data_IF_134104980919
#
_entry.id   IF_134104980919
#
_cell.length_a   1.000
_cell.length_b   1.000
_cell.length_c   1.000
_cell.angle_alpha   90.00
_cell.angle_beta   90.00
_cell.angle_gamma   90.00
#
_symmetry.space_group_name_H-M   'P 1'
#
loop_
_entity.id
_entity.type
_entity.pdbx_description
1 polymer ?
#
# COMPACT_ATOMS: atom_id res chain seq x y z
N UNK A 1 -30.09 1.33 -24.80
CA UNK A 1 -28.96 2.06 -25.24
C UNK A 1 -27.85 2.01 -24.35
N UNK A 2 -26.89 0.95 -24.15
CA UNK A 2 -25.26 1.37 -23.38
C UNK A 2 -24.52 1.96 -24.15
N UNK A 3 -24.30 3.19 -23.17
CA UNK A 3 -23.46 4.00 -23.93
C UNK A 3 -21.85 3.46 -23.98
N UNK A 4 -21.51 3.15 -24.81
CA UNK A 4 -20.00 2.85 -25.67
C UNK A 4 -19.37 3.86 -25.33
N UNK A 5 -18.43 4.50 -24.46
CA UNK A 5 -17.64 5.00 -24.50
C UNK A 5 -16.44 4.97 -25.08
N UNK A 6 -15.69 5.81 -26.33
CA UNK A 6 -14.82 4.98 -26.48
C UNK A 6 -13.73 5.45 -26.23
N UNK A 7 -13.07 4.53 -24.94
CA UNK A 7 -11.71 4.39 -24.75
C UNK A 7 -10.45 4.63 -25.38
N UNK A 8 -10.10 5.96 -25.70
CA UNK A 8 -9.06 5.60 -26.88
C UNK A 8 -7.61 5.60 -26.38
N UNK A 9 -7.54 4.09 -26.90
CA UNK A 9 -6.12 3.74 -26.86
C UNK A 9 -5.42 4.23 -25.82
N UNK A 10 -5.54 3.41 -24.90
CA UNK A 10 -5.28 4.10 -23.01
C UNK A 10 -2.97 4.04 -23.72
N UNK A 11 -2.73 5.36 -23.40
CA UNK A 11 -1.33 5.39 -23.64
C UNK A 11 -0.66 4.12 -22.67
N UNK A 12 0.15 3.44 -23.76
CA UNK A 12 1.09 2.06 -23.23
C UNK A 12 1.98 2.10 -21.96
N UNK A 13 2.28 3.56 -21.86
CA UNK A 13 3.21 4.01 -21.06
C UNK A 13 3.47 4.20 -19.15
N UNK A 14 1.74 4.45 -18.98
CA UNK A 14 1.67 5.01 -17.99
C UNK A 14 1.29 4.27 -16.77
N UNK A 15 0.82 2.67 -17.05
CA UNK A 15 0.53 1.67 -16.32
C UNK A 15 2.03 1.13 -16.13
N UNK A 16 3.24 1.00 -16.35
CA UNK A 16 4.50 0.34 -16.09
C UNK A 16 5.05 1.29 -15.02
N UNK A 17 4.87 2.00 -14.91
CA UNK A 17 5.21 3.42 -14.09
C UNK A 17 4.17 3.20 -12.33
N UNK A 18 3.31 2.82 -12.88
CA UNK A 18 2.00 2.55 -11.74
C UNK A 18 2.40 1.35 -11.07
N UNK A 19 2.44 0.28 -11.85
CA UNK A 19 2.94 -1.32 -11.29
C UNK A 19 4.29 -0.80 -10.92
N UNK A 20 5.35 0.26 -10.98
CA UNK A 20 6.60 -0.06 -10.64
C UNK A 20 6.56 0.61 -9.31
N UNK A 21 5.58 1.54 -9.32
CA UNK A 21 5.65 2.44 -7.83
C UNK A 21 4.46 1.58 -6.80
N UNK A 22 4.02 0.56 -7.45
CA UNK A 22 2.92 -0.24 -5.95
C UNK A 22 4.11 -1.14 -5.96
N UNK A 23 4.90 -1.94 -6.74
CA UNK A 23 6.02 -2.94 -6.83
C UNK A 23 7.19 -2.12 -5.26
N UNK A 24 7.72 -0.69 -5.68
CA UNK A 24 8.26 0.04 -4.27
C UNK A 24 7.39 -0.12 -3.15
N UNK A 25 6.02 0.06 -3.44
CA UNK A 25 5.65 0.18 -1.77
C UNK A 25 5.40 -0.79 -1.46
N UNK A 26 5.10 -1.85 -1.88
CA UNK A 26 4.95 -3.74 -1.71
C UNK A 26 6.09 -3.97 -0.94
N UNK A 27 7.31 -3.71 -1.76
CA UNK A 27 8.61 -3.86 -1.35
C UNK A 27 8.63 -3.42 0.31
N UNK A 28 8.56 -1.47 0.31
CA UNK A 28 8.81 -1.12 1.55
C UNK A 28 7.44 -2.00 2.48
N UNK A 29 6.74 -2.29 2.30
CA UNK A 29 5.60 -2.69 3.30
C UNK A 29 5.90 -4.17 3.93
N UNK A 30 6.65 -4.80 2.89
CA UNK A 30 7.27 -5.96 3.10
C UNK A 30 8.17 -6.06 4.62
N UNK A 31 9.50 -5.37 4.49
CA UNK A 31 10.20 -4.58 5.64
C UNK A 31 9.20 -4.14 6.50
N UNK A 32 8.26 -3.72 6.23
CA UNK A 32 7.50 -3.42 7.57
C UNK A 32 6.48 -4.19 8.48
N UNK A 33 6.27 -5.65 7.72
CA UNK A 33 5.56 -6.53 7.94
C UNK A 33 7.01 -7.29 8.67
N UNK A 34 8.58 -7.31 7.93
CA UNK A 34 8.92 -8.44 8.01
C UNK A 34 9.63 -7.64 9.48
N UNK A 35 10.15 -6.82 10.37
CA UNK A 35 10.31 -6.12 11.21
C UNK A 35 9.37 -6.17 11.99
N UNK A 36 8.03 -6.02 12.16
CA UNK A 36 7.42 -5.87 13.06
C UNK A 36 6.72 -7.28 13.57
N UNK A 37 6.68 -8.58 12.71
CA UNK A 37 6.26 -9.73 13.16
C UNK A 37 7.94 -10.31 13.80
N UNK A 38 9.14 -9.82 13.58
CA UNK A 38 9.99 -10.30 14.56
C UNK A 38 10.33 -9.87 16.06
N UNK A 39 9.22 -8.48 16.09
CA UNK A 39 9.12 -8.02 17.54
C UNK A 39 8.25 -8.90 17.61
N UNK A 40 7.16 -9.96 17.91
CA UNK A 40 6.54 -10.87 18.16
C UNK A 40 7.46 -11.78 18.69
N UNK A 41 8.11 -12.21 18.26
CA UNK A 41 9.21 -13.70 18.80
C UNK A 41 10.02 -13.34 19.36
N UNK A 42 10.36 -12.00 19.62
CA UNK A 42 11.44 -11.63 20.70
C UNK A 42 10.85 -11.67 22.10
N UNK A 43 10.80 -12.08 22.86
CA UNK A 43 11.20 -11.45 24.66
C UNK A 43 10.67 -10.44 25.17
N UNK A 44 11.69 -9.60 24.78
CA UNK A 44 11.67 -7.79 25.29
C UNK A 44 10.57 -7.09 24.39
N UNK A 45 10.05 -7.36 23.83
CA UNK A 45 9.20 -6.77 22.66
C UNK A 45 7.66 -7.69 22.08
N UNK A 46 7.68 -9.11 22.96
CA UNK A 46 6.49 -10.07 22.18
C UNK A 46 5.14 -8.61 22.43
N UNK A 47 5.27 -8.31 24.15
CA UNK A 47 4.00 -7.70 24.34
C UNK A 47 3.57 -6.25 24.38
N UNK A 48 4.76 -6.06 23.32
CA UNK A 48 5.03 -4.21 22.58
C UNK A 48 3.32 -3.67 22.22
N UNK A 49 2.92 -2.64 22.92
CA UNK A 49 1.56 -2.72 22.91
C UNK A 49 1.82 -1.76 21.42
N UNK A 50 0.58 -1.81 20.79
CA UNK A 50 0.41 -1.46 19.44
C UNK A 50 0.71 -2.14 18.30
N UNK A 51 1.79 -3.56 18.50
CA UNK A 51 2.03 -4.23 18.16
C UNK A 51 0.84 -5.19 17.04
N UNK A 52 0.30 -5.42 17.63
CA UNK A 52 -0.94 -6.16 17.70
C UNK A 52 -2.29 -5.22 16.24
N UNK A 53 -2.18 -3.92 17.57
CA UNK A 53 -3.27 -3.25 16.71
C UNK A 53 -3.11 -2.67 15.50
N UNK A 54 -1.61 -2.87 15.36
CA UNK A 54 -0.81 -2.19 13.64
C UNK A 54 -0.73 -3.43 12.62
N UNK A 55 -1.10 -4.79 13.30
CA UNK A 55 -1.10 -5.71 12.15
C UNK A 55 -2.40 -6.47 11.75
N UNK A 56 -3.25 -5.62 12.93
CA UNK A 56 -4.90 -5.57 12.06
C UNK A 56 -5.42 -4.84 10.63
N UNK A 57 -4.02 -4.21 10.83
CA UNK A 57 -4.70 -2.91 9.63
C UNK A 57 -3.35 -3.57 8.12
N UNK A 58 -2.19 -3.82 9.03
CA UNK A 58 -1.08 -4.40 7.70
C UNK A 58 -1.32 -5.45 7.19
N UNK A 59 -2.21 -6.49 7.43
CA UNK A 59 -2.83 -7.47 7.16
C UNK A 59 -3.44 -7.00 5.52
N UNK A 60 -4.75 -6.31 5.90
CA UNK A 60 -5.61 -6.20 5.15
C UNK A 60 -4.99 -4.67 3.67
N UNK A 61 -3.81 -4.02 4.70
CA UNK A 61 -3.14 -3.06 3.79
C UNK A 61 -2.26 -4.06 2.45
N UNK A 62 -1.82 -4.82 3.10
CA UNK A 62 -0.72 -6.10 2.23
C UNK A 62 -1.84 -6.59 0.65
N UNK A 63 -3.15 -6.94 1.60
CA UNK A 63 -3.36 -7.63 0.40
C UNK A 63 -4.24 -6.36 -0.86
N UNK A 64 -4.54 -5.82 -0.18
CA UNK A 64 -4.80 -4.23 -1.32
C UNK A 64 -3.71 -4.00 -2.14
N UNK A 65 -2.20 -3.21 -1.68
CA UNK A 65 -1.42 -3.48 -2.32
C UNK A 65 -1.10 -4.52 -3.72
N UNK A 66 -1.10 -5.88 -3.06
CA UNK A 66 -0.82 -6.96 -3.84
C UNK A 66 -1.97 -7.43 -5.32
N UNK A 67 -3.19 -7.01 -4.70
CA UNK A 67 -4.35 -6.77 -5.87
C UNK A 67 -3.73 -5.66 -6.76
N UNK A 68 -3.56 -4.59 -6.34
CA UNK A 68 -3.76 -3.32 -6.88
C UNK A 68 -2.29 -3.73 -8.23
N UNK A 69 -1.32 -4.14 -7.80
CA UNK A 69 0.04 -4.32 -8.31
C UNK A 69 -0.48 -5.54 -9.27
N UNK A 70 -1.21 -6.83 -9.09
CA UNK A 70 -1.52 -7.78 -9.68
C UNK A 70 -2.12 -7.00 -10.80
N UNK A 71 -3.09 -5.61 -10.66
CA UNK A 71 -4.16 -5.22 -11.48
C UNK A 71 -3.53 -4.55 -12.98
N UNK A 72 -2.72 -3.74 -11.99
CA UNK A 72 -1.57 -2.99 -13.17
C UNK A 72 -0.93 -3.87 -14.13
N UNK A 73 -0.02 -4.76 -13.14
CA UNK A 73 0.41 -5.84 -14.15
C UNK A 73 -0.09 -6.50 -15.40
N UNK A 74 -1.29 -6.75 -15.10
CA UNK A 74 -2.35 -7.52 -16.06
C UNK A 74 -2.37 -6.12 -17.01
N UNK A 75 -2.26 -4.60 -16.54
CA UNK A 75 -3.05 -3.69 -17.79
C UNK A 75 -1.88 -3.41 -18.39
N UNK A 76 -0.70 -3.54 -17.63
CA UNK A 76 0.73 -3.30 -18.60
C UNK A 76 0.64 -4.63 -19.53
N UNK A 77 0.51 -6.03 -19.17
CA UNK A 77 -0.04 -6.81 -20.75
C UNK A 77 -0.36 -6.54 -21.52
N UNK A 78 -1.72 -5.84 -21.52
CA UNK A 78 -2.12 -5.57 -22.48
C UNK A 78 -3.50 -6.22 -21.78
N UNK A 79 -4.26 -6.32 -20.87
CA UNK A 79 -5.58 -6.73 -20.75
C UNK A 79 -6.55 -5.27 -20.73
N UNK A 80 -7.49 -5.37 -20.99
CA UNK A 80 -8.80 -4.10 -21.56
C UNK A 80 -9.95 -4.17 -20.85
N UNK A 81 -10.26 -4.83 -19.73
CA UNK A 81 -11.38 -5.01 -18.86
C UNK A 81 -11.28 -3.83 -17.73
N UNK A 82 -12.32 -2.82 -18.24
CA UNK A 82 -12.74 -1.51 -17.61
C UNK A 82 -12.79 -1.94 -16.05
N UNK A 83 -13.05 -3.09 -15.48
CA UNK A 83 -13.38 -3.41 -14.14
C UNK A 83 -11.58 -3.74 -13.31
N UNK A 84 -10.68 -4.15 -14.38
CA UNK A 84 -9.35 -3.76 -13.77
C UNK A 84 -8.69 -2.89 -13.21
N UNK A 85 -9.27 -1.68 -14.24
CA UNK A 85 -9.02 -0.36 -13.63
C UNK A 85 -9.70 -0.29 -12.00
N UNK A 86 -11.12 -0.18 -11.88
CA UNK A 86 -11.95 0.27 -10.96
C UNK A 86 -11.48 -0.69 -9.77
N UNK A 87 -11.02 -1.77 -10.02
CA UNK A 87 -10.28 -3.18 -8.92
C UNK A 87 -8.71 -2.40 -8.46
N UNK A 88 -8.24 -1.61 -9.14
CA UNK A 88 -6.78 -1.26 -9.16
C UNK A 88 -6.91 0.60 -8.31
N UNK A 89 -7.63 0.60 -8.42
CA UNK A 89 -8.15 2.38 -8.09
C UNK A 89 -9.25 1.84 -6.11
N UNK A 90 -10.03 1.07 -6.50
CA UNK A 90 -10.36 0.63 -4.48
C UNK A 90 -9.54 0.04 -4.21
N UNK A 91 -8.46 -1.11 -4.85
CA UNK A 91 -7.77 -1.27 -3.70
C UNK A 91 -6.53 -0.13 -2.98
N UNK A 92 -5.89 0.72 -4.35
CA UNK A 92 -5.02 1.65 -3.34
C UNK A 92 -5.87 2.62 -2.22
N UNK A 93 -7.33 2.92 -2.67
CA UNK A 93 -8.22 3.69 -1.75
C UNK A 93 -7.96 2.66 -0.68
N UNK A 94 -8.34 1.43 -0.47
CA UNK A 94 -8.40 0.60 0.54
C UNK A 94 -7.14 0.58 1.05
N UNK A 95 -6.20 0.45 0.80
CA UNK A 95 -4.18 0.24 1.08
C UNK A 95 -3.95 1.65 2.28
N UNK A 96 -4.82 3.23 1.83
CA UNK A 96 -4.33 4.20 1.76
C UNK A 96 -5.10 4.14 3.05
N UNK A 97 -6.25 3.90 3.43
CA UNK A 97 -6.80 3.74 4.78
C UNK A 97 -6.57 2.71 5.61
N UNK A 98 -5.88 1.85 5.17
CA UNK A 98 -5.55 0.94 6.72
C UNK A 98 -4.12 1.14 6.52
N UNK A 99 -3.21 2.00 6.23
CA UNK A 99 -2.29 2.47 6.33
C UNK A 99 -2.26 3.99 7.65
N UNK A 100 -3.18 4.41 7.88
CA UNK A 100 -3.83 5.35 8.96
C UNK A 100 -3.61 4.94 9.70
N UNK A 101 -4.36 3.13 10.24
CA UNK A 101 -4.68 1.86 11.26
C UNK A 101 -2.91 1.69 11.77
N UNK A 102 -1.87 0.77 10.69
CA UNK A 102 -0.72 1.13 10.47
C UNK A 102 0.26 2.57 11.28
N UNK A 103 -0.07 3.33 10.88
CA UNK A 103 0.33 4.54 11.45
C UNK A 103 0.01 4.67 13.17
N UNK A 104 -1.27 4.53 13.94
CA UNK A 104 -1.34 4.28 14.72
C UNK A 104 -1.16 3.59 15.69
N UNK A 105 -0.86 2.34 15.22
CA UNK A 105 0.02 0.83 16.02
C UNK A 105 1.13 1.59 16.38
N UNK A 106 1.64 1.98 15.21
CA UNK A 106 3.64 1.81 14.95
C UNK A 106 3.77 3.43 16.00
N UNK A 107 2.70 4.28 16.01
CA UNK A 107 2.94 5.22 17.17
C UNK A 107 3.09 5.03 17.84
N UNK A 108 1.92 4.27 18.68
CA UNK A 108 1.86 3.16 20.11
C UNK A 108 2.97 2.61 20.11
N UNK A 109 3.60 2.12 19.54
CA UNK A 109 5.30 1.28 19.87
C UNK A 109 5.99 1.83 19.93
N UNK A 110 5.74 3.24 19.09
CA UNK A 110 6.99 4.19 19.40
C UNK A 110 7.27 4.61 20.60
N UNK A 111 5.77 5.12 21.61
CA UNK A 111 5.90 5.50 22.20
C UNK A 111 6.23 4.43 23.64
N UNK A 112 5.45 3.51 23.73
CA UNK A 112 5.82 2.09 24.41
C UNK A 112 7.03 1.32 24.56
N UNK A 113 7.97 1.92 23.72
CA UNK A 113 9.19 1.01 23.30
C UNK A 113 10.20 2.22 24.23
N UNK A 114 10.96 1.04 24.66
CA UNK A 114 12.23 1.03 25.60
C UNK A 114 13.49 1.81 24.95
N UNK A 115 14.87 2.23 25.44
CA UNK A 115 15.36 3.12 24.45
C UNK A 115 15.94 2.01 24.01
N UNK A 116 16.40 0.81 24.14
CA UNK A 116 16.99 -0.05 23.33
C UNK A 116 15.98 -0.21 22.13
N UNK A 117 14.66 -0.24 22.04
CA UNK A 117 14.06 -0.91 20.83
C UNK A 117 13.42 0.68 20.20
N UNK A 118 13.21 1.44 20.71
CA UNK A 118 12.74 2.92 20.40
C UNK A 118 13.50 2.93 18.77
N UNK A 119 14.90 3.02 18.69
CA UNK A 119 15.14 3.33 17.35
C UNK A 119 14.56 2.20 16.32
N UNK A 120 14.63 1.06 16.31
CA UNK A 120 13.90 -0.29 15.42
C UNK A 120 13.15 0.29 15.52
N UNK A 121 11.83 0.37 16.09
CA UNK A 121 10.38 0.89 15.54
C UNK A 121 10.29 2.36 14.57
N UNK A 122 11.42 3.20 14.76
CA UNK A 122 11.75 4.35 14.28
C UNK A 122 11.60 4.18 12.82
N UNK A 123 13.09 2.85 12.97
CA UNK A 123 13.25 2.08 11.64
C UNK A 123 11.92 1.33 10.59
N UNK A 124 10.82 0.97 11.12
CA UNK A 124 9.88 0.52 10.51
C UNK A 124 8.83 1.75 10.35
N UNK A 125 8.98 2.93 11.17
CA UNK A 125 7.84 3.81 10.79
C UNK A 125 8.42 4.52 9.09
N UNK A 126 10.02 4.53 9.20
CA UNK A 126 11.12 5.05 7.77
C UNK A 126 10.56 3.91 6.76
N UNK A 127 9.99 2.70 7.00
CA UNK A 127 9.77 2.01 5.95
C UNK A 127 8.36 2.37 5.75
N UNK A 128 7.36 2.36 6.52
CA UNK A 128 6.08 3.14 6.07
C UNK A 128 5.99 4.13 5.43
N UNK A 129 7.03 5.06 5.75
CA UNK A 129 7.17 6.06 5.13
C UNK A 129 7.13 5.82 3.41
N UNK A 130 8.04 5.65 3.33
CA UNK A 130 8.59 4.83 1.88
C UNK A 130 6.90 4.17 1.44
N UNK A 131 6.29 3.17 2.04
CA UNK A 131 4.94 2.37 1.35
C UNK A 131 4.00 3.12 1.23
N UNK A 132 3.57 4.70 1.90
CA UNK A 132 2.90 5.57 1.53
C UNK A 132 2.99 6.07 0.45
N UNK A 133 4.33 6.28 0.46
CA UNK A 133 4.66 8.08 -0.15
C UNK A 133 4.37 7.30 -1.44
N UNK A 134 5.12 6.00 -2.12
CA UNK A 134 5.40 5.17 -3.20
C UNK A 134 4.00 5.15 -3.50
N UNK A 135 3.20 4.55 -3.06
CA UNK A 135 1.61 4.21 -2.97
C UNK A 135 0.81 5.51 -3.40
N UNK A 136 1.05 6.45 -2.74
CA UNK A 136 0.46 8.08 -2.91
C UNK A 136 0.65 8.44 -4.71
N UNK A 137 2.14 8.39 -4.54
CA UNK A 137 3.10 8.48 -6.45
C UNK A 137 2.05 7.58 -7.49
N UNK A 138 2.29 6.39 -6.96
CA UNK A 138 1.41 5.63 -8.30
C UNK A 138 -0.19 5.92 -8.48
N UNK A 139 -1.17 6.63 -6.98
CA UNK A 139 -1.86 7.24 -7.62
C UNK A 139 -2.09 8.56 -8.21
N UNK A 140 -0.96 9.25 -8.02
CA UNK A 140 -0.83 10.45 -8.78
C UNK A 140 -0.82 10.28 -10.16
N UNK A 141 0.41 9.37 -10.58
CA UNK A 141 -0.06 8.63 -11.92
C UNK A 141 -1.16 8.47 -11.99
N UNK A 142 -1.54 7.27 -11.88
CA UNK A 142 -3.37 7.11 -11.93
C UNK A 142 -4.39 8.57 -12.16
N UNK A 143 -4.05 9.60 -11.86
CA UNK A 143 -4.39 10.50 -12.04
C UNK A 143 -4.25 11.08 -13.16
N UNK A 144 -2.85 11.69 -13.53
CA UNK A 144 -2.65 11.64 -14.56
C UNK A 144 -2.48 11.32 -16.10
N UNK A 145 -3.46 9.92 -15.77
CA UNK A 145 -4.00 8.96 -16.57
C UNK A 145 -5.06 9.18 -17.32
N UNK A 146 -6.10 10.09 -16.13
CA UNK A 146 -7.54 10.76 -16.09
C UNK A 146 -8.07 9.27 -15.75
N UNK A 147 -7.48 7.78 -14.86
CA UNK A 147 -8.22 6.67 -14.40
C UNK A 147 -8.87 6.78 -12.80
N UNK A 148 -8.17 8.27 -12.54
CA UNK A 148 -8.48 8.08 -11.47
C UNK A 148 -10.08 8.65 -10.96
N UNK A 149 -11.24 8.17 -11.12
CA UNK A 149 -12.24 8.47 -11.08
C UNK A 149 -12.46 8.21 -9.35
N UNK A 150 -12.92 9.49 -8.58
CA UNK A 150 -13.24 10.10 -7.38
C UNK A 150 -15.12 9.03 -7.74
N UNK A 151 -15.06 7.71 -6.87
CA UNK A 151 -15.86 6.76 -6.66
C UNK A 151 -16.89 7.35 -5.82
N UNK A 152 -18.24 8.13 -6.12
CA UNK A 152 -18.98 8.90 -4.61
C UNK A 152 -19.71 7.59 -4.44
#
# INVERSE_FOLDING_TARGET
MYYMYPYPYYRQNGWADVFTLLQQSLYAEGMVCSMSTQMLYNPETEDLKGNTKMHDHLVPASYHRVTASGSAYRLTAGETDPYIVTTAVSCIKNAQRQDKGVREGLQIMKENANDKWRPFVEQIIRWQDVAESTLTQAKETMQSMNVWESSQ
#
